data_IF_042446970200
#
_entry.id   IF_042446970200
#
_cell.length_a   1.000
_cell.length_b   1.000
_cell.length_c   1.000
_cell.angle_alpha   90.00
_cell.angle_beta   90.00
_cell.angle_gamma   90.00
#
_symmetry.space_group_name_H-M   'P 1'
#
loop_
_entity.id
_entity.type
_entity.pdbx_description
1 polymer ?
#
# COMPACT_ATOMS: atom_id res chain seq x y z
N UNK A 1 46.85 14.87 -36.73
CA UNK A 1 46.41 13.91 -35.68
C UNK A 1 46.03 13.01 -36.11
N UNK A 2 46.38 11.86 -35.90
CA UNK A 2 45.95 10.33 -36.32
C UNK A 2 44.98 9.80 -35.25
N UNK A 3 43.66 9.79 -35.42
CA UNK A 3 42.48 9.12 -34.59
C UNK A 3 42.94 7.98 -34.86
N UNK A 4 43.37 7.34 -33.46
CA UNK A 4 44.02 5.87 -33.49
C UNK A 4 42.60 4.64 -33.50
N UNK A 5 43.01 4.01 -34.62
CA UNK A 5 42.06 2.71 -35.34
C UNK A 5 41.68 2.28 -34.13
N UNK A 6 40.23 2.03 -33.53
CA UNK A 6 39.80 1.27 -32.88
C UNK A 6 40.21 -0.08 -33.19
N UNK A 7 40.89 -1.21 -32.66
CA UNK A 7 41.29 -2.57 -33.53
C UNK A 7 40.23 -3.22 -33.25
N UNK A 8 39.87 -3.87 -34.49
CA UNK A 8 38.92 -5.08 -34.64
C UNK A 8 37.97 -6.06 -33.44
N UNK A 9 39.42 -6.22 -32.49
CA UNK A 9 39.08 -6.89 -31.44
C UNK A 9 38.17 -6.42 -30.67
N UNK A 10 38.71 -5.14 -30.02
CA UNK A 10 38.75 -4.06 -29.04
C UNK A 10 36.72 -3.48 -29.27
N UNK A 11 36.79 -3.81 -31.06
CA UNK A 11 35.09 -2.93 -31.54
C UNK A 11 34.29 -4.36 -30.74
N UNK A 12 34.85 -5.46 -31.15
CA UNK A 12 34.11 -6.77 -30.95
C UNK A 12 33.83 -7.23 -28.98
N UNK A 13 34.79 -6.51 -28.37
CA UNK A 13 34.49 -6.81 -26.86
C UNK A 13 34.20 -5.74 -26.82
N UNK A 14 33.75 -4.40 -26.95
CA UNK A 14 32.96 -3.13 -26.61
C UNK A 14 31.51 -4.01 -26.71
N UNK A 15 31.40 -4.15 -27.73
CA UNK A 15 30.13 -4.61 -28.67
C UNK A 15 29.48 -6.16 -27.76
N UNK A 16 30.47 -6.91 -27.61
CA UNK A 16 29.89 -7.96 -26.47
C UNK A 16 29.47 -7.65 -24.83
N UNK A 17 30.09 -6.72 -24.89
CA UNK A 17 30.00 -5.68 -23.00
C UNK A 17 28.32 -5.26 -23.25
N UNK A 18 28.36 -4.68 -24.61
CA UNK A 18 27.42 -3.67 -24.79
C UNK A 18 25.91 -5.10 -24.44
N UNK A 19 26.11 -5.49 -25.14
CA UNK A 19 25.07 -6.84 -25.45
C UNK A 19 25.02 -7.34 -24.57
N UNK A 20 25.91 -7.94 -23.85
CA UNK A 20 25.65 -8.66 -22.10
C UNK A 20 25.11 -7.73 -21.10
N UNK A 21 25.74 -6.36 -20.97
CA UNK A 21 25.05 -5.73 -20.45
C UNK A 21 23.47 -5.61 -20.18
N UNK A 22 22.97 -5.04 -21.64
CA UNK A 22 21.75 -4.73 -22.19
C UNK A 22 21.20 -6.12 -21.51
N UNK A 23 21.50 -7.38 -21.60
CA UNK A 23 20.93 -8.68 -20.76
C UNK A 23 20.70 -8.87 -19.67
N UNK A 24 21.81 -8.19 -19.17
CA UNK A 24 21.73 -8.34 -17.48
C UNK A 24 20.64 -7.14 -16.99
N UNK A 25 20.89 -5.83 -17.59
CA UNK A 25 19.58 -4.88 -17.58
C UNK A 25 18.26 -5.60 -17.16
N UNK A 26 18.01 -5.79 -18.74
CA UNK A 26 16.50 -6.59 -19.06
C UNK A 26 16.32 -8.01 -17.86
N UNK A 27 17.56 -8.66 -17.10
CA UNK A 27 17.20 -9.21 -16.49
C UNK A 27 17.21 -9.19 -14.72
N UNK A 28 17.67 -8.10 -14.73
CA UNK A 28 17.98 -7.24 -13.22
C UNK A 28 16.52 -7.09 -12.85
N UNK A 29 15.86 -5.50 -14.44
CA UNK A 29 14.39 -5.17 -14.70
C UNK A 29 13.08 -6.15 -14.44
N UNK A 30 13.66 -7.44 -15.37
CA UNK A 30 12.15 -8.35 -15.04
C UNK A 30 12.29 -8.78 -13.42
N UNK A 31 13.60 -9.15 -12.64
CA UNK A 31 13.92 -9.87 -10.94
C UNK A 31 13.00 -8.72 -10.55
N UNK A 32 13.34 -7.08 -10.70
CA UNK A 32 13.20 -6.51 -9.69
C UNK A 32 11.36 -6.28 -9.91
N UNK A 33 10.81 -6.64 -11.13
CA UNK A 33 9.59 -6.10 -11.69
C UNK A 33 8.59 -8.06 -10.86
N UNK A 34 9.22 -8.85 -10.75
CA UNK A 34 8.57 -10.30 -9.82
C UNK A 34 8.86 -9.82 -8.24
N UNK A 35 9.93 -8.79 -7.30
CA UNK A 35 9.97 -8.68 -5.99
C UNK A 35 9.32 -7.99 -6.19
N UNK A 36 8.66 -6.51 -6.26
CA UNK A 36 8.50 -5.83 -6.09
C UNK A 36 6.69 -5.78 -6.10
N UNK A 37 5.91 -5.27 -5.09
CA UNK A 37 4.54 -5.16 -4.67
C UNK A 37 4.20 -5.29 -5.93
N UNK A 38 2.46 -5.63 -6.31
CA UNK A 38 2.17 -5.63 -7.36
C UNK A 38 1.67 -4.16 -7.37
N UNK A 39 1.66 -3.81 -8.83
CA UNK A 39 1.40 -2.56 -9.49
C UNK A 39 -0.57 -2.30 -8.87
N UNK A 40 -1.00 -0.47 -9.05
CA UNK A 40 -2.75 -0.69 -8.79
C UNK A 40 -3.59 -1.51 -10.01
N UNK A 41 -2.81 -1.99 -11.18
CA UNK A 41 -3.38 -2.71 -12.17
C UNK A 41 -4.13 -3.87 -11.46
N UNK A 42 -2.97 -4.62 -11.45
CA UNK A 42 -2.90 -5.46 -10.98
C UNK A 42 -3.59 -6.10 -10.10
N UNK A 43 -3.73 -4.77 -8.71
CA UNK A 43 -4.35 -5.29 -7.56
C UNK A 43 -5.79 -5.28 -7.40
N UNK A 44 -6.17 -4.06 -8.82
CA UNK A 44 -7.75 -4.36 -8.75
C UNK A 44 -7.96 -4.92 -9.70
N UNK A 45 -7.55 -5.90 -10.42
CA UNK A 45 -7.90 -7.15 -11.65
C UNK A 45 -8.03 -8.16 -10.27
N UNK A 46 -7.27 -8.11 -9.19
CA UNK A 46 -6.81 -9.53 -8.55
C UNK A 46 -8.38 -9.63 -7.66
N UNK A 47 -8.75 -8.29 -6.86
CA UNK A 47 -9.82 -7.96 -5.55
C UNK A 47 -10.91 -9.04 -5.81
N UNK A 48 -11.34 -9.22 -6.91
CA UNK A 48 -12.12 -10.03 -7.04
C UNK A 48 -12.50 -11.64 -6.97
N UNK A 49 -10.72 -11.99 -7.39
CA UNK A 49 -10.62 -13.51 -7.17
C UNK A 49 -9.93 -13.66 -6.02
N UNK A 50 -9.83 -12.89 -4.98
CA UNK A 50 -9.32 -13.65 -3.52
C UNK A 50 -10.49 -14.13 -2.58
N UNK A 51 -10.17 -15.12 -2.14
CA UNK A 51 -10.98 -16.00 -1.37
C UNK A 51 -11.49 -15.51 -0.32
N UNK A 52 -12.70 -15.59 0.11
CA UNK A 52 -13.32 -15.32 1.59
C UNK A 52 -12.83 -17.20 2.67
N UNK A 53 -11.87 -17.10 2.98
CA UNK A 53 -11.14 -18.06 3.44
C UNK A 53 -9.73 -17.44 4.40
N UNK A 54 -9.76 -18.77 6.29
CA UNK A 54 -8.61 -18.25 6.86
C UNK A 54 -7.90 -19.02 5.81
N UNK A 55 -6.23 -18.75 5.51
CA UNK A 55 -5.20 -19.54 4.98
C UNK A 55 -4.37 -19.70 6.40
N UNK A 56 -4.27 -18.49 7.12
CA UNK A 56 -3.07 -18.66 7.86
C UNK A 56 -4.40 -19.52 9.45
N UNK A 57 -3.47 -20.37 9.96
CA UNK A 57 -3.65 -20.71 11.40
C UNK A 57 -2.67 -19.69 12.49
N UNK A 58 -2.49 -18.80 11.96
CA UNK A 58 -1.64 -17.73 13.07
C UNK A 58 -2.94 -16.88 13.85
N UNK A 59 -2.65 -16.55 14.90
CA UNK A 59 -3.53 -15.32 15.83
C UNK A 59 -2.93 -14.70 16.08
N UNK A 60 -3.06 -13.02 16.63
CA UNK A 60 -2.38 -12.12 17.48
C UNK A 60 -2.59 -12.35 18.91
N UNK A 61 -1.53 -12.06 19.20
CA UNK A 61 -1.60 -12.08 21.13
C UNK A 61 -2.98 -11.47 21.79
N UNK A 62 -4.03 -12.41 22.74
CA UNK A 62 -4.93 -11.76 23.24
C UNK A 62 -4.28 -9.67 24.09
N UNK A 63 -5.50 -8.97 23.98
CA UNK A 63 -5.17 -7.62 24.54
C UNK A 63 -4.41 -7.45 23.60
N UNK A 64 -3.49 -7.39 22.34
CA UNK A 64 -2.77 -6.27 21.86
C UNK A 64 -3.43 -5.72 20.69
N UNK A 65 -2.68 -4.84 20.47
CA UNK A 65 -3.25 -3.83 19.61
C UNK A 65 -3.96 -4.65 17.63
N UNK A 66 -3.53 -5.86 17.83
CA UNK A 66 -3.51 -6.53 16.81
C UNK A 66 -4.78 -7.11 16.78
N UNK A 67 -5.19 -7.51 17.87
CA UNK A 67 -6.31 -8.60 18.36
C UNK A 67 -7.22 -7.44 18.25
N UNK A 68 -7.34 -6.15 19.11
CA UNK A 68 -8.55 -5.27 18.50
C UNK A 68 -8.90 -4.65 17.04
N UNK A 69 -7.78 -4.67 16.36
CA UNK A 69 -7.42 -4.82 15.18
C UNK A 69 -8.46 -5.48 14.22
N UNK A 70 -8.05 -6.67 15.06
CA UNK A 70 -8.95 -7.67 13.73
C UNK A 70 -10.85 -7.80 14.68
N UNK A 71 -11.07 -7.56 15.38
CA UNK A 71 -12.74 -6.95 15.68
C UNK A 71 -13.50 -6.03 14.76
N UNK A 72 -12.26 -5.35 14.46
CA UNK A 72 -12.66 -3.88 13.33
C UNK A 72 -12.36 -5.14 11.91
N UNK A 73 -11.74 -5.27 11.67
CA UNK A 73 -11.54 -5.81 10.10
C UNK A 73 -12.57 -7.35 10.05
N UNK A 74 -12.70 -7.71 11.35
CA UNK A 74 -14.05 -8.81 11.44
C UNK A 74 -15.20 -8.30 11.26
N UNK A 75 -15.59 -7.08 11.34
CA UNK A 75 -16.73 -5.68 11.01
C UNK A 75 -17.43 -5.73 9.30
N UNK A 76 -15.78 -5.63 8.81
CA UNK A 76 -15.61 -5.21 7.38
C UNK A 76 -16.76 -6.31 6.53
N UNK A 77 -17.40 -5.75 5.60
CA UNK A 77 -18.04 -6.44 4.65
C UNK A 77 -17.13 -6.70 3.71
N UNK A 78 -17.46 -8.27 2.84
CA UNK A 78 -16.43 -8.95 2.42
C UNK A 78 -15.75 -8.10 1.18
N UNK A 79 -16.36 -7.59 0.53
CA UNK A 79 -15.93 -6.66 -0.55
C UNK A 79 -14.68 -5.49 -0.21
N UNK A 80 -14.88 -4.92 1.09
CA UNK A 80 -13.48 -4.27 2.11
C UNK A 80 -12.55 -5.43 2.28
N UNK A 81 -12.84 -6.58 2.80
CA UNK A 81 -11.79 -7.35 3.01
C UNK A 81 -10.73 -7.64 1.92
N UNK A 82 -11.46 -8.03 0.79
CA UNK A 82 -10.59 -8.16 -0.26
C UNK A 82 -10.03 -7.25 -0.91
N UNK A 83 -10.77 -5.70 -0.78
CA UNK A 83 -9.78 -4.99 -1.28
C UNK A 83 -8.93 -4.83 0.10
N UNK A 84 -8.70 -4.42 0.92
CA UNK A 84 -7.86 -4.59 2.30
C UNK A 84 -6.55 -6.00 1.62
N UNK A 85 -7.49 -7.64 1.56
CA UNK A 85 -6.47 -8.37 1.15
C UNK A 85 -5.52 -7.81 -0.33
N UNK A 86 -5.99 -6.90 -1.35
CA UNK A 86 -5.18 -6.64 -2.59
C UNK A 86 -4.04 -5.53 -2.67
N UNK A 87 -4.81 -4.85 -0.86
CA UNK A 87 -3.64 -3.65 -0.96
C UNK A 87 -1.89 -4.07 0.05
N UNK A 88 -2.72 -5.50 0.80
CA UNK A 88 -1.53 -5.84 1.49
C UNK A 88 -0.94 -7.05 0.90
N UNK A 89 -1.33 -7.45 -0.66
CA UNK A 89 -1.09 -8.39 -0.99
C UNK A 89 -1.12 -10.21 -0.43
N UNK A 90 -1.95 -10.28 0.24
CA UNK A 90 -2.81 -10.72 0.95
C UNK A 90 -3.17 -12.24 0.20
N UNK A 91 -3.04 -13.43 0.97
CA UNK A 91 -3.61 -14.64 -0.28
C UNK A 91 -5.08 -15.01 -0.13
N UNK A 92 -5.75 -14.18 1.60
CA UNK A 92 -7.20 -14.48 1.27
C UNK A 92 -7.35 -13.27 2.49
N UNK A 93 -8.83 -13.12 1.97
CA UNK A 93 -9.54 -12.02 2.73
C UNK A 93 -9.82 -12.70 4.38
N UNK A 94 -9.51 -13.64 4.49
CA UNK A 94 -9.78 -14.03 5.96
C UNK A 94 -9.70 -13.24 7.44
N UNK A 95 -10.03 -12.53 8.27
CA UNK A 95 -9.50 -11.94 8.79
C UNK A 95 -8.46 -11.66 10.03
N UNK A 96 -7.90 -12.96 10.42
CA UNK A 96 -6.87 -13.54 10.88
C UNK A 96 -5.68 -13.51 9.79
N UNK A 97 -6.06 -13.45 8.70
CA UNK A 97 -5.15 -13.74 7.59
C UNK A 97 -4.71 -12.28 7.14
N UNK A 98 -5.72 -11.63 7.07
CA UNK A 98 -5.49 -10.03 6.89
C UNK A 98 -4.55 -9.55 8.63
N UNK A 99 -4.58 -9.95 9.09
CA UNK A 99 -3.90 -9.19 10.29
C UNK A 99 -2.41 -9.87 10.30
N UNK A 100 -1.97 -11.16 10.32
CA UNK A 100 -1.17 -11.62 10.25
C UNK A 100 -0.20 -11.37 8.83
N UNK A 101 -0.95 -10.43 7.60
CA UNK A 101 -0.29 -9.88 6.56
C UNK A 101 -0.25 -8.48 6.63
N UNK A 102 -0.54 -7.86 8.05
CA UNK A 102 -0.64 -6.81 8.20
C UNK A 102 0.80 -6.29 9.62
N UNK A 103 1.03 -7.67 9.98
CA UNK A 103 1.83 -7.88 11.09
C UNK A 103 3.14 -8.20 10.19
N UNK A 104 3.64 -9.22 9.16
CA UNK A 104 4.33 -9.04 8.26
C UNK A 104 4.73 -7.83 7.32
N UNK A 105 4.18 -6.98 7.24
CA UNK A 105 4.21 -6.15 6.65
C UNK A 105 5.68 -5.03 6.38
N UNK A 106 6.32 -4.81 5.64
CA UNK A 106 7.78 -4.15 5.62
C UNK A 106 7.78 -3.28 5.10
N UNK A 107 7.18 -2.12 5.73
CA UNK A 107 7.19 -0.84 5.54
C UNK A 107 8.82 -0.27 5.27
N UNK A 108 9.34 -0.83 6.64
CA UNK A 108 10.77 -0.35 6.36
C UNK A 108 11.74 -0.84 5.45
N UNK A 109 12.39 -0.82 4.51
CA UNK A 109 13.39 -1.58 3.52
C UNK A 109 14.58 -2.26 4.49
N UNK A 110 15.11 -1.38 5.45
CA UNK A 110 16.51 -2.16 6.26
C UNK A 110 15.78 -3.02 7.44
N UNK A 111 14.26 -3.30 7.79
CA UNK A 111 13.79 -4.45 8.30
C UNK A 111 13.09 -5.77 7.56
N UNK A 112 12.99 -5.69 6.50
CA UNK A 112 13.33 -7.14 5.28
C UNK A 112 14.33 -7.89 5.65
N UNK A 113 15.86 -7.25 6.16
CA UNK A 113 17.01 -7.66 6.90
C UNK A 113 17.51 -8.16 8.66
N UNK A 114 15.94 -8.25 9.06
CA UNK A 114 15.66 -8.38 10.66
C UNK A 114 15.24 -10.11 10.42
N UNK A 115 16.13 -10.75 10.96
CA UNK A 115 15.58 -12.62 10.83
C UNK A 115 14.88 -12.68 12.06
N UNK A 116 15.35 -11.76 13.17
CA UNK A 116 14.80 -12.10 14.22
C UNK A 116 13.17 -11.70 14.28
N UNK A 117 12.86 -11.20 13.70
CA UNK A 117 11.26 -10.51 14.14
C UNK A 117 10.44 -10.45 12.50
N UNK A 118 10.00 -11.70 12.48
CA UNK A 118 8.73 -12.25 11.33
C UNK A 118 7.60 -11.81 12.08
N UNK A 119 7.04 -10.67 12.63
CA UNK A 119 5.86 -10.41 13.15
C UNK A 119 5.67 -8.93 13.84
N UNK A 120 5.22 -8.21 13.65
CA UNK A 120 5.50 -7.04 14.33
C UNK A 120 4.19 -6.44 14.65
N UNK A 121 3.96 -6.19 15.77
CA UNK A 121 2.57 -5.56 16.36
C UNK A 121 1.96 -4.58 15.48
N UNK A 122 0.78 -4.72 15.26
CA UNK A 122 -0.12 -3.28 14.45
C UNK A 122 0.18 -1.88 14.94
N UNK A 123 0.45 -2.01 16.54
CA UNK A 123 1.01 -0.49 17.39
C UNK A 123 2.49 0.04 16.45
N UNK A 124 3.38 -1.29 16.65
CA UNK A 124 5.08 -0.97 16.10
C UNK A 124 4.63 -0.68 14.81
N UNK A 125 3.49 -1.22 13.72
CA UNK A 125 3.78 -0.62 12.20
C UNK A 125 3.46 0.85 12.13
N UNK A 126 2.27 1.41 13.06
CA UNK A 126 2.04 2.57 12.89
C UNK A 126 3.34 3.31 13.40
N UNK A 127 3.93 3.10 14.84
CA UNK A 127 5.19 3.78 14.58
C UNK A 127 5.93 4.34 13.34
N UNK A 128 6.73 3.12 13.23
CA UNK A 128 7.40 2.95 11.70
C UNK A 128 6.34 3.95 10.51
N UNK A 129 5.35 3.93 10.02
CA UNK A 129 4.56 4.90 9.36
C UNK A 129 4.55 6.25 9.71
N UNK A 130 4.68 6.19 10.77
CA UNK A 130 4.35 7.69 10.92
C UNK A 130 5.68 8.58 10.72
N UNK A 131 6.82 7.89 11.50
CA UNK A 131 8.21 8.33 10.87
C UNK A 131 8.35 8.32 9.35
N UNK A 132 8.18 7.67 8.62
CA UNK A 132 8.03 7.66 6.96
C UNK A 132 7.42 9.02 6.69
N UNK A 133 6.44 9.22 7.36
CA UNK A 133 5.68 10.27 6.83
C UNK A 133 6.12 11.47 7.53
N UNK A 134 7.02 11.63 8.20
CA UNK A 134 8.13 12.82 8.67
C UNK A 134 6.82 13.19 10.07
N UNK A 135 6.24 12.46 10.78
CA UNK A 135 5.54 12.81 12.07
C UNK A 135 6.36 12.10 13.15
N UNK A 136 5.93 13.14 14.09
CA UNK A 136 6.20 12.72 15.63
C UNK A 136 5.65 11.71 16.22
N UNK A 137 5.94 10.36 16.02
CA UNK A 137 5.64 9.09 17.13
C UNK A 137 5.02 9.32 18.15
N UNK A 138 4.27 8.59 18.48
CA UNK A 138 3.43 8.57 19.93
C UNK A 138 3.99 7.28 20.34
N UNK A 139 4.55 6.98 21.58
CA UNK A 139 4.69 5.60 21.87
C UNK A 139 3.67 4.34 21.54
N UNK A 140 4.30 3.19 21.26
CA UNK A 140 3.12 2.15 20.82
C UNK A 140 1.88 1.86 21.46
N UNK A 141 2.33 1.84 23.10
CA UNK A 141 1.54 1.76 23.92
C UNK A 141 0.07 2.98 23.67
N UNK A 142 0.20 3.65 23.30
CA UNK A 142 -0.17 4.89 22.73
C UNK A 142 -0.55 4.96 21.27
N UNK A 143 -0.87 3.59 20.64
CA UNK A 143 -0.92 3.45 18.72
C UNK A 143 -2.46 4.45 18.48
N UNK A 144 -3.33 4.58 19.05
CA UNK A 144 -4.54 5.16 18.82
C UNK A 144 -4.34 7.37 18.57
N UNK A 145 -3.16 7.26 19.03
CA UNK A 145 -2.95 8.85 18.90
C UNK A 145 -2.14 8.81 17.94
N UNK A 146 -1.80 7.46 17.49
CA UNK A 146 -0.72 7.30 15.95
C UNK A 146 -1.63 7.48 15.53
N UNK A 147 -3.05 6.80 15.25
CA UNK A 147 -3.74 6.68 14.04
C UNK A 147 -4.61 7.82 14.07
N UNK A 148 -4.51 8.77 14.56
CA UNK A 148 -5.81 9.93 14.67
C UNK A 148 -4.28 11.00 13.98
N UNK A 149 -3.27 10.43 13.78
CA UNK A 149 -2.31 11.70 13.47
C UNK A 149 -1.61 11.13 12.05
N UNK A 150 -2.10 9.88 11.61
CA UNK A 150 -1.65 9.19 10.52
C UNK A 150 -2.71 9.13 9.81
N UNK A 151 -3.61 9.11 9.84
CA UNK A 151 -5.29 9.05 9.10
C UNK A 151 -5.05 10.28 8.13
N UNK A 152 -5.05 11.88 9.32
CA UNK A 152 -5.14 13.14 8.49
C UNK A 152 -4.14 13.17 7.31
N UNK A 153 -2.38 12.54 7.62
CA UNK A 153 -1.51 12.95 7.25
C UNK A 153 -1.56 12.22 5.09
N UNK A 154 -2.11 11.13 5.55
CA UNK A 154 -2.43 9.95 4.75
C UNK A 154 -3.02 10.75 3.60
N UNK A 155 -4.56 11.30 4.44
CA UNK A 155 -5.38 11.92 3.70
C UNK A 155 -5.04 12.82 2.60
N UNK A 156 -4.51 14.16 3.41
CA UNK A 156 -3.35 15.03 2.92
C UNK A 156 -2.51 14.60 1.16
N UNK A 157 -1.55 13.43 1.06
CA UNK A 157 -0.55 12.50 0.86
C UNK A 157 -2.12 12.18 -0.47
N UNK A 158 -2.92 12.29 -0.23
CA UNK A 158 -4.03 11.35 -1.35
C UNK A 158 -4.80 12.38 -2.20
N UNK A 159 -4.87 13.45 -1.62
CA UNK A 159 -5.22 14.78 -1.95
C UNK A 159 -4.22 15.29 -2.96
N UNK A 160 -2.75 15.04 -2.86
CA UNK A 160 -1.73 15.48 -3.63
C UNK A 160 -1.80 14.58 -4.81
N UNK A 161 -2.08 13.47 -4.38
CA UNK A 161 -2.21 12.15 -5.85
C UNK A 161 -2.54 13.00 -6.95
N UNK A 162 -4.13 13.71 -6.11
CA UNK A 162 -5.02 13.74 -7.12
C UNK A 162 -4.76 14.37 -8.39
N UNK A 163 -5.13 13.93 -9.82
CA UNK A 163 -4.86 15.41 -10.72
C UNK A 163 -5.18 16.52 -10.65
N UNK A 164 -4.34 17.58 -11.40
CA UNK A 164 -4.54 19.45 -10.82
C UNK A 164 -6.08 19.16 -11.40
N UNK A 165 -6.80 18.61 -12.14
CA UNK A 165 -8.48 19.35 -12.83
C UNK A 165 -9.18 18.70 -11.59
N UNK A 166 -8.87 17.63 -10.63
CA UNK A 166 -9.47 16.98 -9.87
C UNK A 166 -9.57 17.95 -8.36
N UNK A 167 -8.41 18.59 -8.56
CA UNK A 167 -7.68 18.91 -6.94
C UNK A 167 -8.50 20.49 -6.56
N UNK A 168 -9.11 20.97 -7.71
CA UNK A 168 -9.76 22.09 -6.95
C UNK A 168 -11.20 22.15 -6.73
N UNK A 169 -11.84 21.44 -7.91
CA UNK A 169 -13.50 20.27 -7.71
C UNK A 169 -13.55 20.14 -5.98
N UNK A 170 -12.37 19.33 -6.04
CA UNK A 170 -12.83 18.72 -4.67
C UNK A 170 -12.23 19.15 -3.50
N UNK A 171 -11.55 20.23 -3.71
CA UNK A 171 -11.09 21.30 -2.73
C UNK A 171 -12.07 22.25 -2.10
N UNK A 172 -12.64 22.51 -3.36
CA UNK A 172 -14.09 23.03 -3.15
C UNK A 172 -14.92 22.33 -1.77
N UNK A 173 -15.08 21.31 -1.87
CA UNK A 173 -15.91 20.05 -1.34
C UNK A 173 -15.56 19.39 -0.40
N UNK A 174 -14.26 19.60 0.04
CA UNK A 174 -13.95 19.06 1.22
C UNK A 174 -12.21 19.30 1.84
N UNK A 175 -11.95 19.85 2.68
CA UNK A 175 -10.61 20.39 3.32
C UNK A 175 -9.74 19.16 3.40
N UNK A 176 -8.36 19.25 2.93
CA UNK A 176 -7.62 18.52 3.00
C UNK A 176 -6.91 18.00 4.78
N UNK A 177 -7.60 16.78 4.66
CA UNK A 177 -6.85 16.27 6.30
C UNK A 177 -8.28 15.67 6.43
N UNK A 178 -9.08 15.34 6.19
CA UNK A 178 -10.53 15.35 7.01
C UNK A 178 -10.89 13.90 6.89
N UNK A 179 -10.13 12.85 5.85
CA UNK A 179 -10.37 11.94 5.82
C UNK A 179 -11.16 11.69 4.38
N UNK A 180 -11.79 12.48 3.90
CA UNK A 180 -13.27 12.60 2.84
C UNK A 180 -11.86 11.88 1.18
N UNK A 181 -10.68 12.28 1.16
CA UNK A 181 -10.19 11.59 0.17
C UNK A 181 -9.74 9.82 0.52
N UNK A 182 -9.51 9.58 1.37
CA UNK A 182 -9.13 8.44 1.79
C UNK A 182 -10.57 7.67 1.22
N UNK A 183 -11.69 8.15 1.82
CA UNK A 183 -12.80 7.50 1.36
C UNK A 183 -13.17 7.26 -0.20
N UNK A 184 -13.33 8.82 -0.75
CA UNK A 184 -13.39 8.51 -2.22
C UNK A 184 -11.90 8.22 -2.83
N UNK A 185 -10.75 7.89 -3.06
CA UNK A 185 -9.94 6.91 -3.51
C UNK A 185 -10.44 5.74 -3.42
N UNK A 186 -11.24 5.07 -2.40
CA UNK A 186 -11.37 3.71 -2.27
C UNK A 186 -12.22 3.31 -2.70
N UNK A 187 -13.43 4.41 -3.26
CA UNK A 187 -14.86 4.44 -3.63
C UNK A 187 -14.23 4.20 -5.09
N UNK A 188 -13.20 4.96 -6.16
CA UNK A 188 -12.85 4.84 -7.49
C UNK A 188 -12.09 3.55 -7.46
N UNK A 189 -11.59 3.05 -6.60
CA UNK A 189 -10.02 2.12 -6.95
C UNK A 189 -11.26 0.74 -6.98
N UNK A 190 -12.13 0.67 -5.80
CA UNK A 190 -13.29 -0.09 -6.06
C UNK A 190 -14.09 -0.20 -7.30
N UNK A 191 -14.64 0.98 -7.67
CA UNK A 191 -14.69 1.21 -9.09
C UNK A 191 -14.25 0.29 -10.17
N UNK A 192 -13.18 0.72 -9.97
CA UNK A 192 -11.98 0.05 -11.24
C UNK A 192 -11.56 -1.13 -10.86
N UNK A 193 -11.52 -1.65 -10.13
CA UNK A 193 -11.85 -3.31 -9.26
C UNK A 193 -13.08 -3.82 -9.90
N UNK A 194 -14.09 -3.38 -10.34
CA UNK A 194 -15.44 -3.94 -11.11
C UNK A 194 -16.58 -4.11 -10.41
N UNK A 195 -16.16 -3.84 -8.53
CA UNK A 195 -17.24 -3.51 -7.55
C UNK A 195 -19.00 -2.97 -8.16
N UNK A 196 -20.09 -3.94 -8.18
CA UNK A 196 -21.02 -3.47 -8.54
C UNK A 196 -21.39 -2.44 -7.79
N UNK A 197 -21.93 -1.19 -8.42
CA UNK A 197 -22.53 -0.33 -7.91
C UNK A 197 -21.40 0.73 -7.51
N UNK A 198 -20.39 0.53 -7.76
CA UNK A 198 -19.30 2.07 -7.90
C UNK A 198 -19.03 2.55 -9.12
N UNK A 199 -18.97 3.49 -9.40
CA UNK A 199 -19.20 4.50 -10.67
C UNK A 199 -17.78 5.35 -10.74
N UNK A 200 -16.85 5.56 -11.79
CA UNK A 200 -16.12 6.17 -12.25
C UNK A 200 -16.37 7.67 -12.35
N UNK A 201 -15.81 8.19 -11.48
CA UNK A 201 -15.86 9.80 -11.61
C UNK A 201 -14.89 10.80 -11.80
N UNK A 202 -14.55 11.17 -13.20
CA UNK A 202 -13.33 11.97 -13.68
C UNK A 202 -12.05 11.20 -13.54
N UNK A 203 -11.80 10.38 -13.20
CA UNK A 203 -10.25 9.67 -13.48
C UNK A 203 -10.23 9.05 -14.54
N UNK A 204 -9.15 9.70 -15.45
CA UNK A 204 -8.36 8.84 -16.61
C UNK A 204 -7.67 7.35 -16.12
N UNK A 205 -7.65 6.82 -17.08
CA UNK A 205 -6.85 5.30 -17.20
C UNK A 205 -5.56 5.27 -16.35
N UNK A 206 -4.69 6.65 -16.43
CA UNK A 206 -3.27 6.63 -16.04
C UNK A 206 -3.54 7.45 -14.45
N UNK A 207 -4.97 7.77 -13.64
CA UNK A 207 -4.39 8.36 -12.48
C UNK A 207 -4.62 7.67 -11.91
N UNK A 208 -3.90 7.10 -10.61
CA UNK A 208 -3.30 6.31 -9.95
C UNK A 208 -2.98 7.06 -8.42
N UNK A 209 -2.98 6.58 -6.97
CA UNK A 209 -2.70 7.33 -6.01
C UNK A 209 -1.40 7.26 -5.95
N UNK A 210 -0.47 8.27 -5.92
CA UNK A 210 0.59 8.39 -5.83
C UNK A 210 1.54 7.82 -4.41
N UNK A 211 1.44 7.11 -4.20
CA UNK A 211 1.17 6.46 -2.34
C UNK A 211 1.57 4.62 -2.99
N UNK A 212 2.29 4.17 -1.82
CA UNK A 212 2.35 2.47 -1.25
C UNK A 212 1.16 2.13 -1.18
N UNK A 213 0.89 1.47 -1.86
CA UNK A 213 -0.37 0.20 -1.20
C UNK A 213 -1.08 0.19 -0.09
N UNK A 214 0.14 -0.33 0.75
CA UNK A 214 0.63 -0.62 2.22
C UNK A 214 0.46 0.68 3.44
N UNK A 215 0.93 2.14 2.76
CA UNK A 215 0.11 3.01 3.08
C UNK A 215 -1.32 3.37 3.50
N UNK A 216 -2.04 3.28 1.67
CA UNK A 216 -3.09 3.44 2.00
C UNK A 216 -3.90 2.51 2.61
N UNK A 217 -3.46 1.23 3.16
CA UNK A 217 -4.19 -0.01 3.85
C UNK A 217 -3.97 0.86 5.36
N UNK A 218 -3.17 0.77 5.84
CA UNK A 218 -2.49 1.27 6.93
C UNK A 218 -3.30 2.78 7.54
N UNK A 219 -3.19 3.73 6.58
CA UNK A 219 -3.87 4.79 6.34
C UNK A 219 -5.82 4.75 6.95
N UNK A 220 -6.19 3.69 5.83
CA UNK A 220 -7.64 3.50 5.79
C UNK A 220 -7.55 2.77 7.35
N UNK A 221 -7.12 1.80 7.76
CA UNK A 221 -7.25 1.07 9.11
C UNK A 221 -7.21 2.43 9.83
N UNK A 222 -6.44 3.15 10.33
CA UNK A 222 -6.05 4.04 11.40
C UNK A 222 -7.71 5.05 11.12
N UNK A 223 -8.26 5.10 10.00
CA UNK A 223 -10.11 5.58 9.60
C UNK A 223 -10.69 4.76 10.36
N UNK A 224 -10.76 3.81 10.37
CA UNK A 224 -12.06 2.88 10.53
C UNK A 224 -12.89 3.20 11.93
N UNK A 225 -11.57 3.52 13.05
CA UNK A 225 -12.52 3.67 13.94
C UNK A 225 -13.02 5.33 14.55
N UNK A 226 -12.50 6.00 13.61
CA UNK A 226 -12.51 7.68 13.45
C UNK A 226 -14.08 7.67 12.89
N UNK A 227 -14.26 7.05 11.70
CA UNK A 227 -15.37 6.73 10.73
C UNK A 227 -16.81 6.42 11.64
N UNK A 228 -16.33 5.51 12.11
CA UNK A 228 -17.36 4.62 13.20
C UNK A 228 -17.98 5.66 14.41
N UNK A 229 -16.97 6.43 14.86
CA UNK A 229 -17.05 7.68 15.99
C UNK A 229 -18.05 8.68 15.78
N UNK A 230 -17.78 9.33 14.51
CA UNK A 230 -18.19 10.10 13.82
C UNK A 230 -19.83 9.74 12.95
N UNK A 231 -20.36 8.39 13.38
CA UNK A 231 -21.57 7.95 13.14
C UNK A 231 -22.42 7.63 14.63
N UNK A 232 -21.92 8.56 14.90
CA UNK A 232 -22.85 8.43 16.71
C UNK A 232 -23.32 10.00 17.49
#
# INVERSE_FOLDING_TARGET
MNKPHKSRQRWLMERWLAKRRQTLVKRWEALQNQLMPADWTARCARMMAIPDAEVSSWKPRPGSSSAELGLLVQALPLHQRRWLASLLDAPSAGASTLIEAIERLQLDWRVRLDPLHSHREYAAQLVVLARQLDLQPAAESAYLKNEQKIYPAIDVLLFESLPLRLRTVMLERYPPGSGKYVGWWQDQLLARAGEPGSALDGLGDNDWPELPAAWLALGWLCGLRLITDDAR
#
